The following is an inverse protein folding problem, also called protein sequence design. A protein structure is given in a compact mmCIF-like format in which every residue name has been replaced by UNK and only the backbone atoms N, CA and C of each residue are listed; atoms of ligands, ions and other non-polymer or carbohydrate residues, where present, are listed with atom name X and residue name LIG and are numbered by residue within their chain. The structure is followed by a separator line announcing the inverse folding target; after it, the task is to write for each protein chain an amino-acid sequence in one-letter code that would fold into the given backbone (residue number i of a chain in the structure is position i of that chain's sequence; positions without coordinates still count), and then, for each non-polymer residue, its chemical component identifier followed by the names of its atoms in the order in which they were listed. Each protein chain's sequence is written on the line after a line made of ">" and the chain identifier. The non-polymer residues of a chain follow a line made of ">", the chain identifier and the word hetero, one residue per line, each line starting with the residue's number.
data_IF_325582609190
#
_entry.id   IF_325582609190
#
_cell.length_a   1.000
_cell.length_b   1.000
_cell.length_c   1.000
_cell.angle_alpha   90.00
_cell.angle_beta   90.00
_cell.angle_gamma   90.00
#
_symmetry.space_group_name_H-M   'P 1'
#
loop_
_entity.id
_entity.type
_entity.pdbx_description
1 polymer ?
#
# COMPACT_ATOMS: atom_id res chain seq x y z
N UNK A 1 -34.17 0.07 20.79
CA UNK A 1 -33.23 1.14 20.29
C UNK A 1 -32.23 0.35 19.34
N UNK A 2 -32.39 0.32 18.24
CA UNK A 2 -31.29 0.07 16.91
C UNK A 2 -30.27 0.96 16.57
N UNK A 3 -29.31 0.82 17.38
CA UNK A 3 -27.55 1.07 17.19
C UNK A 3 -27.94 1.53 15.72
N UNK A 4 -27.65 2.46 14.63
CA UNK A 4 -27.49 2.56 13.46
C UNK A 4 -26.39 2.33 13.34
N UNK A 5 -25.44 1.16 13.39
CA UNK A 5 -24.27 0.68 13.33
C UNK A 5 -23.99 1.64 11.93
N UNK A 6 -23.19 2.43 11.82
CA UNK A 6 -22.88 3.59 10.71
C UNK A 6 -21.78 2.28 10.61
N UNK A 7 -21.60 1.26 9.44
CA UNK A 7 -20.83 0.44 8.56
C UNK A 7 -20.32 1.66 7.80
N UNK A 8 -19.34 2.32 8.20
CA UNK A 8 -18.37 3.05 7.60
C UNK A 8 -17.30 2.07 6.62
N UNK A 9 -17.55 2.05 5.06
CA UNK A 9 -16.72 1.04 4.51
C UNK A 9 -15.62 1.76 4.13
N UNK A 10 -14.40 0.83 5.15
CA UNK A 10 -13.39 1.06 5.58
C UNK A 10 -12.40 1.12 4.14
N UNK A 11 -12.71 0.70 2.89
CA UNK A 11 -12.56 0.55 1.56
C UNK A 11 -13.25 1.76 0.61
N UNK A 12 -13.83 2.88 1.06
CA UNK A 12 -14.45 3.84 0.44
C UNK A 12 -13.13 4.41 -0.01
N UNK A 13 -13.31 5.05 -1.30
CA UNK A 13 -12.54 5.89 -2.13
C UNK A 13 -12.91 7.07 -1.99
N UNK A 14 -12.13 8.25 -2.37
CA UNK A 14 -11.89 9.53 -2.68
C UNK A 14 -12.38 9.78 -4.35
N UNK A 15 -12.42 10.91 -4.65
CA UNK A 15 -12.61 11.37 -5.87
C UNK A 15 -11.23 10.56 -7.06
N UNK A 16 -10.07 10.34 -6.22
CA UNK A 16 -8.56 10.34 -6.61
C UNK A 16 -8.96 8.67 -6.57
N UNK A 17 -9.34 8.04 -5.85
CA UNK A 17 -9.57 6.77 -6.24
C UNK A 17 -8.78 6.31 -4.80
N UNK A 18 -8.03 7.18 -3.82
CA UNK A 18 -7.66 6.90 -2.49
C UNK A 18 -8.40 6.44 -1.30
N UNK A 19 -8.01 5.40 -1.12
CA UNK A 19 -9.22 4.87 0.31
C UNK A 19 -8.18 5.14 1.53
N UNK A 20 -8.33 5.07 2.85
CA UNK A 20 -8.23 5.68 3.65
C UNK A 20 -6.46 4.55 4.27
N UNK A 21 -6.49 3.39 3.95
CA UNK A 21 -5.10 2.84 4.03
C UNK A 21 -3.71 3.87 3.04
N UNK A 22 -4.31 4.36 1.74
CA UNK A 22 -2.90 4.75 0.87
C UNK A 22 -2.98 6.05 2.17
N UNK A 23 -3.64 7.05 2.40
CA UNK A 23 -3.52 8.08 3.31
C UNK A 23 -2.60 7.91 4.51
N UNK A 24 -2.75 6.61 5.30
CA UNK A 24 -1.98 6.13 6.32
C UNK A 24 -0.64 5.77 5.66
N UNK A 25 -0.08 5.39 4.73
CA UNK A 25 0.98 5.47 4.28
C UNK A 25 2.03 6.77 3.55
N UNK A 26 0.82 7.67 2.88
CA UNK A 26 1.06 9.14 2.70
C UNK A 26 1.57 9.88 3.74
N UNK A 27 1.08 9.50 5.07
CA UNK A 27 1.54 10.14 6.31
C UNK A 27 2.01 9.68 6.92
N UNK A 28 3.25 8.27 6.49
CA UNK A 28 3.81 7.69 7.29
C UNK A 28 3.86 6.90 8.35
N UNK A 29 2.14 7.21 8.42
CA UNK A 29 1.61 6.38 9.94
C UNK A 29 1.78 4.85 10.17
N UNK A 30 2.66 4.30 10.73
CA UNK A 30 2.55 2.76 10.57
C UNK A 30 1.60 1.95 11.65
N UNK A 31 1.34 3.40 12.72
CA UNK A 31 0.30 1.88 13.52
C UNK A 31 -1.27 2.85 12.88
N UNK A 32 -1.67 3.61 11.75
CA UNK A 32 -2.73 3.57 11.50
C UNK A 32 -3.18 2.78 10.11
N UNK A 33 -1.72 2.04 9.89
CA UNK A 33 -1.78 1.70 8.52
C UNK A 33 -1.92 0.00 9.30
N UNK A 34 -1.13 -0.44 10.05
CA UNK A 34 -1.71 -1.60 11.12
C UNK A 34 -3.13 -1.74 11.30
N UNK A 35 -3.65 -0.14 11.95
CA UNK A 35 -4.91 -0.38 12.89
C UNK A 35 -6.14 -0.56 11.47
N UNK A 36 -5.61 0.14 10.75
CA UNK A 36 -6.85 -0.16 9.12
C UNK A 36 -6.51 -1.68 8.33
N UNK A 37 -5.60 -1.78 8.75
CA UNK A 37 -5.35 -3.63 7.61
C UNK A 37 -6.05 -4.42 8.86
N UNK A 38 -6.00 -4.72 10.06
CA UNK A 38 -6.34 -5.45 11.13
C UNK A 38 -8.17 -4.99 11.08
N UNK A 39 -8.28 -3.61 10.59
CA UNK A 39 -10.19 -3.92 10.81
C UNK A 39 -10.27 -4.01 9.48
N UNK A 40 -10.21 -5.22 8.74
CA UNK A 40 -10.23 -5.30 7.34
C UNK A 40 -10.22 -4.33 5.68
N UNK A 41 -9.33 -3.42 6.26
CA UNK A 41 -8.50 -2.76 4.63
C UNK A 41 -8.45 -3.43 3.69
N UNK A 42 -8.87 -3.61 2.85
CA UNK A 42 -8.17 -4.19 1.11
C UNK A 42 -6.39 -3.81 0.98
N UNK A 43 -5.34 -4.53 1.92
CA UNK A 43 -4.05 -4.02 1.74
C UNK A 43 -3.50 -3.95 0.16
N UNK A 44 -4.64 -4.35 -1.54
CA UNK A 44 -4.38 -4.19 -2.47
C UNK A 44 -5.36 -3.32 -3.21
N UNK A 45 -6.34 -2.33 -2.63
CA UNK A 45 -7.08 -1.88 -2.97
C UNK A 45 -6.10 -1.04 -4.27
N UNK A 46 -6.64 -0.41 -5.27
CA UNK A 46 -5.59 0.43 -6.39
C UNK A 46 -6.26 1.92 -6.49
N UNK A 47 -5.58 2.85 -6.06
CA UNK A 47 -6.58 4.37 -6.64
C UNK A 47 -6.69 4.30 -7.92
N UNK A 48 -6.93 5.23 -8.97
CA UNK A 48 -7.17 5.91 -10.11
C UNK A 48 -5.98 6.15 -11.03
N UNK A 49 -4.33 5.75 -9.91
CA UNK A 49 -3.73 5.64 -11.18
C UNK A 49 -3.19 4.34 -11.13
N UNK A 50 -3.29 3.03 -10.57
CA UNK A 50 -3.36 1.89 -10.17
C UNK A 50 -2.10 1.77 -9.07
N UNK A 51 -2.29 2.71 -8.18
CA UNK A 51 -1.06 2.65 -7.07
C UNK A 51 -2.09 1.61 -6.00
N UNK A 52 -1.15 0.94 -5.07
CA UNK A 52 -1.66 0.38 -3.83
C UNK A 52 -0.86 0.93 -3.31
N UNK A 53 -1.06 0.63 -1.61
CA UNK A 53 -0.26 1.38 -0.60
C UNK A 53 1.08 1.04 -0.49
N UNK A 54 1.30 -0.31 -1.46
CA UNK A 54 2.91 -0.62 -1.80
C UNK A 54 3.97 -0.13 -2.13
N UNK A 55 2.93 0.39 -3.58
CA UNK A 55 3.40 1.68 -4.15
C UNK A 55 4.27 3.21 -3.86
N UNK A 56 3.44 3.38 -2.78
CA UNK A 56 3.60 4.66 -2.00
C UNK A 56 4.80 4.05 -0.63
N UNK A 57 4.69 3.06 -0.51
CA UNK A 57 5.62 2.47 0.72
C UNK A 57 6.87 2.74 0.23
N UNK A 58 6.83 1.84 -1.25
CA UNK A 58 8.41 2.02 -1.90
C UNK A 58 8.89 3.31 -2.68
N UNK A 59 7.93 4.31 -3.36
CA UNK A 59 8.54 5.75 -3.51
C UNK A 59 8.71 6.04 -2.21
N UNK A 60 8.01 6.25 -0.96
CA UNK A 60 8.13 6.98 0.09
C UNK A 60 9.68 6.34 0.67
N UNK A 61 10.10 5.42 0.81
CA UNK A 61 10.96 4.82 1.46
C UNK A 61 10.75 4.43 2.82
N UNK A 62 9.91 3.29 2.80
CA UNK A 62 8.93 3.28 4.25
C UNK A 62 9.08 2.10 4.38
N UNK A 63 10.36 1.27 4.68
CA UNK A 63 10.61 0.13 4.73
C UNK A 63 9.88 -1.12 5.84
N UNK A 64 9.65 -0.32 6.67
CA UNK A 64 8.63 -1.17 8.35
C UNK A 64 7.38 -1.07 7.68
N UNK A 65 6.77 -0.04 6.98
CA UNK A 65 4.95 -0.07 6.70
C UNK A 65 5.31 -1.37 5.24
N UNK A 66 5.90 -1.45 4.19
CA UNK A 66 6.23 -2.07 3.52
C UNK A 66 6.52 -3.53 3.81
N UNK A 67 6.64 -3.80 5.07
CA UNK A 67 6.64 -5.60 5.75
C UNK A 67 5.72 -5.47 6.68
N UNK A 68 4.70 -4.60 6.87
CA UNK A 68 3.36 -4.69 7.09
C UNK A 68 2.39 -5.08 6.09
N UNK A 69 2.99 -4.19 4.77
CA UNK A 69 1.68 -4.60 3.75
C UNK A 69 2.05 -5.98 3.35
N UNK A 70 3.23 -6.51 3.10
CA UNK A 70 3.67 -7.49 2.42
C UNK A 70 3.28 -9.11 3.42
N UNK A 71 3.81 -8.70 4.89
CA UNK A 71 3.17 -9.74 5.77
C UNK A 71 1.61 -9.81 5.78
N UNK A 72 0.96 -9.03 5.75
CA UNK A 72 -0.62 -9.30 5.47
C UNK A 72 -1.15 -8.66 4.03
N UNK A 73 -0.69 -9.94 2.86
CA UNK A 73 -1.12 -10.40 1.75
C UNK A 73 -0.74 -9.29 0.57
N UNK A 74 -0.23 -8.16 0.41
CA UNK A 74 -0.41 -7.20 -0.48
C UNK A 74 0.34 -8.10 -1.81
N UNK A 75 0.40 -7.92 -3.16
CA UNK A 75 0.71 -8.41 -3.67
C UNK A 75 2.03 -7.57 -4.19
N UNK A 76 3.19 -8.15 -4.38
CA UNK A 76 4.61 -7.67 -4.49
C UNK A 76 4.34 -6.94 -6.04
N UNK A 77 4.27 -7.78 -6.83
CA UNK A 77 4.20 -7.77 -8.38
C UNK A 77 3.07 -6.98 -9.12
N UNK A 78 2.68 -6.15 -8.48
CA UNK A 78 1.08 -5.18 -8.68
C UNK A 78 2.00 -4.59 -9.55
N UNK A 79 1.23 -3.76 -10.86
CA UNK A 79 1.69 -3.01 -11.55
C UNK A 79 0.52 -2.09 -11.54
N UNK A 80 0.70 -0.91 -11.63
CA UNK A 80 0.56 0.40 -11.99
C UNK A 80 -0.40 0.52 -13.63
N UNK A 81 -0.85 1.58 -13.38
CA UNK A 81 -1.61 1.95 -14.96
C UNK A 81 -0.59 2.43 -16.52
N UNK A 82 0.70 2.45 -15.58
CA UNK A 82 2.20 2.60 -16.80
C UNK A 82 2.48 1.38 -16.69
N UNK A 83 2.37 0.27 -16.09
CA UNK A 83 2.87 -0.83 -15.98
C UNK A 83 4.02 -1.25 -14.86
N UNK A 84 4.15 -0.22 -13.94
CA UNK A 84 5.19 -0.04 -13.15
C UNK A 84 4.64 -0.68 -11.33
N UNK A 85 5.80 -1.58 -11.01
CA UNK A 85 5.76 -2.18 -10.11
C UNK A 85 6.41 -0.93 -8.84
N UNK A 86 5.60 -1.96 -7.63
CA UNK A 86 6.60 -1.21 -6.51
C UNK A 86 8.07 -1.78 -6.49
N UNK A 87 8.39 -2.30 -6.69
CA UNK A 87 10.05 -2.29 -7.13
C UNK A 87 10.61 -1.18 -8.30
N UNK A 88 9.70 -0.53 -9.34
CA UNK A 88 10.23 -0.03 -10.50
C UNK A 88 9.94 1.42 -9.40
N UNK A 89 9.19 2.03 -8.53
CA UNK A 89 9.39 3.07 -7.91
C UNK A 89 10.77 3.15 -6.76
N UNK A 90 11.01 1.85 -6.26
CA UNK A 90 12.27 2.01 -5.68
C UNK A 90 13.16 1.92 -6.54
N UNK A 91 13.33 1.69 -7.86
CA UNK A 91 14.56 1.77 -8.49
C UNK A 91 14.61 3.03 -9.02
N UNK A 92 13.50 3.52 -9.59
CA UNK A 92 13.33 5.19 -10.11
C UNK A 92 14.16 6.01 -9.10
N UNK A 93 14.05 5.99 -7.87
CA UNK A 93 14.54 6.38 -6.96
C UNK A 93 15.62 6.11 -5.98
N UNK A 94 16.32 5.16 -6.65
CA UNK A 94 17.33 4.54 -6.12
C UNK A 94 17.29 4.38 -4.47
N UNK A 95 16.36 3.94 -4.11
CA UNK A 95 16.07 3.34 -2.79
C UNK A 95 16.68 1.63 -2.27
N UNK A 96 17.57 1.88 -2.19
CA UNK A 96 18.36 0.55 -2.41
C UNK A 96 17.98 -0.78 -1.21
N UNK A 97 17.61 0.32 0.20
CA UNK A 97 16.72 -1.11 1.03
C UNK A 97 15.36 -1.27 1.09
N UNK A 98 14.57 -0.56 0.30
CA UNK A 98 13.57 -0.81 -0.39
C UNK A 98 13.75 -1.97 -1.34
N UNK A 99 14.40 -1.37 -2.47
CA UNK A 99 15.17 -2.42 -3.52
C UNK A 99 15.01 -4.04 -2.78
N UNK A 100 15.71 -4.24 -1.95
CA UNK A 100 16.40 -5.09 -0.85
C UNK A 100 15.02 -5.97 -0.57
N UNK A 101 14.25 -5.05 0.33
CA UNK A 101 12.95 -5.43 1.15
C UNK A 101 11.99 -6.50 -0.27
N UNK A 102 11.49 -5.79 -1.32
CA UNK A 102 11.04 -6.18 -2.33
C UNK A 102 11.38 -7.19 -3.11
N UNK A 103 12.58 -7.30 -3.46
CA UNK A 103 13.49 -8.53 -3.88
C UNK A 103 13.73 -9.69 -3.14
N UNK A 104 13.49 -9.33 -1.67
CA UNK A 104 14.00 -10.55 -0.58
C UNK A 104 12.66 -11.32 -0.49
N UNK A 105 10.96 -10.68 -0.80
CA UNK A 105 9.94 -11.22 -0.68
C UNK A 105 9.30 -11.28 -2.11
N UNK A 106 10.02 -11.46 -3.15
CA UNK A 106 9.97 -11.87 -4.92
C UNK A 106 9.37 -11.40 -5.70
N UNK A 107 9.73 -9.68 -5.81
CA UNK A 107 9.63 -9.09 -6.57
C UNK A 107 10.81 -9.37 -7.90
N UNK A 108 9.68 -9.39 -8.96
CA UNK A 108 10.30 -9.47 -10.60
C UNK A 108 11.74 -8.44 -11.06
N UNK A 109 12.52 -8.90 -11.35
CA UNK A 109 13.25 -7.34 -11.97
C UNK A 109 13.20 -7.57 -13.42
N UNK A 110 12.03 -8.39 -13.89
CA UNK A 110 12.25 -8.23 -15.83
C UNK A 110 11.13 -7.23 -15.91
#
# INVERSE_FOLDING_TARGET
>A
MKLVSNHININAQNIGGKAALHFAVISKSKEMTEYLILNGADVNIQDLSGWTALHYSAELNLPDIAEILISHGAVINVKDKNGKTPLDQAKKWKIKQMQEILLSHGANTS
#
